data_IF_667889386277
#
_entry.id   IF_667889386277
#
_cell.length_a   1.000
_cell.length_b   1.000
_cell.length_c   1.000
_cell.angle_alpha   90.00
_cell.angle_beta   90.00
_cell.angle_gamma   90.00
#
_symmetry.space_group_name_H-M   'P 1'
#
loop_
_entity.id
_entity.type
_entity.pdbx_description
1 polymer ?
#
# COMPACT_ATOMS: atom_id res chain seq x y z
N UNK A 1 -24.00 69.68 -75.95
CA UNK A 1 -23.40 69.56 -74.99
C UNK A 1 -23.94 68.09 -73.61
N UNK A 2 -23.24 67.46 -73.67
CA UNK A 2 -24.20 66.29 -72.46
C UNK A 2 -24.48 67.05 -71.29
N UNK A 3 -25.75 66.62 -70.67
CA UNK A 3 -25.85 67.23 -69.26
C UNK A 3 -25.93 66.14 -68.45
N UNK A 4 -26.23 64.92 -68.65
CA UNK A 4 -25.72 63.38 -67.49
C UNK A 4 -25.78 62.62 -68.70
N UNK A 5 -24.81 61.30 -67.81
CA UNK A 5 -24.15 61.86 -66.86
C UNK A 5 -22.75 62.27 -66.93
N UNK A 6 -22.12 62.76 -65.62
CA UNK A 6 -20.60 62.74 -66.19
C UNK A 6 -19.96 62.06 -66.66
N UNK A 7 -18.46 62.52 -67.30
CA UNK A 7 -17.41 61.59 -67.77
C UNK A 7 -16.64 61.24 -66.46
N UNK A 8 -16.13 59.67 -66.98
CA UNK A 8 -16.12 58.66 -66.02
C UNK A 8 -16.70 58.33 -64.44
N UNK A 9 -17.97 58.99 -64.72
CA UNK A 9 -18.95 58.37 -63.46
C UNK A 9 -18.66 56.49 -63.49
N UNK A 10 -18.66 56.05 -62.33
CA UNK A 10 -18.94 54.73 -61.39
C UNK A 10 -19.89 54.47 -61.15
N UNK A 11 -20.95 53.53 -61.42
CA UNK A 11 -22.06 53.48 -60.78
C UNK A 11 -22.48 52.06 -60.77
N UNK A 12 -23.18 51.16 -59.72
CA UNK A 12 -23.36 49.77 -59.71
C UNK A 12 -24.65 49.57 -61.01
N UNK A 13 -24.22 48.46 -61.56
CA UNK A 13 -25.15 47.86 -63.26
C UNK A 13 -26.45 48.26 -62.72
N UNK A 14 -27.10 47.90 -61.73
CA UNK A 14 -28.39 47.81 -60.84
C UNK A 14 -29.00 49.05 -61.09
N UNK A 15 -28.18 49.92 -61.16
CA UNK A 15 -28.59 51.34 -61.25
C UNK A 15 -29.36 52.35 -62.69
N UNK A 16 -30.48 52.87 -62.85
CA UNK A 16 -30.77 53.36 -63.92
C UNK A 16 -29.59 54.53 -63.85
N UNK A 17 -29.64 54.46 -65.24
CA UNK A 17 -28.74 55.66 -65.96
C UNK A 17 -29.50 56.71 -66.69
N UNK A 18 -29.30 58.25 -65.94
CA UNK A 18 -30.13 58.98 -66.59
C UNK A 18 -28.95 59.70 -67.31
N UNK A 19 -29.53 59.67 -68.79
CA UNK A 19 -29.05 60.15 -69.84
C UNK A 19 -29.82 61.64 -70.34
N UNK A 20 -29.12 62.71 -70.55
CA UNK A 20 -29.85 64.06 -70.81
C UNK A 20 -28.98 64.69 -71.80
N UNK A 21 -29.16 65.64 -72.48
CA UNK A 21 -28.38 66.86 -73.64
C UNK A 21 -29.28 68.02 -73.47
N UNK A 22 -28.32 68.92 -73.70
CA UNK A 22 -28.59 70.07 -73.85
C UNK A 22 -27.93 70.33 -75.57
N UNK A 23 -29.22 70.34 -76.45
CA UNK A 23 -29.23 71.13 -77.23
C UNK A 23 -30.19 71.76 -78.22
N UNK A 24 -30.07 72.22 -78.74
CA UNK A 24 -30.80 73.70 -79.65
C UNK A 24 -30.15 74.16 -81.37
N UNK A 25 -31.09 74.10 -81.89
CA UNK A 25 -31.09 74.65 -83.44
C UNK A 25 -31.20 76.23 -83.54
N UNK A 26 -30.35 77.23 -83.96
CA UNK A 26 -30.93 78.62 -84.02
C UNK A 26 -31.76 79.27 -84.80
N UNK A 27 -31.61 78.08 -86.15
CA UNK A 27 -32.56 78.39 -87.41
C UNK A 27 -33.52 77.16 -87.84
N UNK A 28 -33.69 76.37 -86.82
CA UNK A 28 -34.65 75.58 -87.42
C UNK A 28 -34.99 74.76 -85.97
N UNK A 29 -35.73 73.71 -86.27
CA UNK A 29 -36.18 72.52 -84.86
C UNK A 29 -35.27 71.53 -84.63
N UNK A 30 -34.98 70.44 -83.87
CA UNK A 30 -34.70 69.72 -83.51
C UNK A 30 -35.60 68.56 -83.86
N UNK A 31 -35.45 67.37 -84.89
CA UNK A 31 -36.04 66.35 -85.07
C UNK A 31 -35.70 65.23 -83.99
N UNK A 32 -34.61 64.85 -84.04
CA UNK A 32 -34.36 63.88 -83.82
C UNK A 32 -33.06 63.74 -82.79
N UNK A 33 -33.02 63.42 -81.81
CA UNK A 33 -31.54 62.75 -80.99
C UNK A 33 -31.60 61.43 -80.12
N UNK A 34 -30.40 60.97 -80.53
CA UNK A 34 -30.29 59.53 -80.75
C UNK A 34 -29.25 59.50 -79.33
N UNK A 35 -29.43 58.90 -78.39
CA UNK A 35 -28.51 58.55 -77.39
C UNK A 35 -27.75 57.09 -78.22
N UNK A 36 -26.07 56.90 -78.17
CA UNK A 36 -25.66 56.19 -78.53
C UNK A 36 -24.79 55.22 -77.38
N UNK A 37 -24.49 53.94 -77.40
CA UNK A 37 -23.38 53.47 -76.57
C UNK A 37 -22.30 52.19 -78.00
N UNK A 38 -21.03 53.43 -77.81
CA UNK A 38 -20.22 53.19 -79.25
C UNK A 38 -21.16 53.11 -80.59
N UNK A 39 -21.38 52.01 -80.92
CA UNK A 39 -22.55 51.79 -82.50
C UNK A 39 -23.68 51.63 -82.16
N UNK A 40 -23.85 51.15 -80.84
CA UNK A 40 -24.97 50.80 -80.67
C UNK A 40 -26.78 52.05 -80.07
N UNK A 41 -27.59 52.04 -80.78
CA UNK A 41 -28.47 52.72 -80.31
C UNK A 41 -29.06 52.40 -79.39
N UNK A 42 -28.89 53.31 -77.61
CA UNK A 42 -29.48 53.16 -77.03
C UNK A 42 -30.98 53.49 -76.59
N UNK A 43 -31.18 54.70 -77.13
CA UNK A 43 -32.72 55.08 -77.63
C UNK A 43 -32.92 56.48 -78.41
N UNK A 44 -33.94 56.73 -78.84
CA UNK A 44 -34.02 57.80 -79.79
C UNK A 44 -35.41 58.62 -79.56
N UNK A 45 -35.39 60.08 -79.33
CA UNK A 45 -36.49 60.58 -78.94
C UNK A 45 -36.50 61.86 -80.26
N UNK A 46 -37.89 61.96 -80.32
CA UNK A 46 -38.61 62.95 -81.62
C UNK A 46 -38.89 64.11 -80.57
N UNK A 47 -39.43 65.22 -81.46
CA UNK A 47 -40.26 66.35 -81.00
C UNK A 47 -40.13 66.75 -79.81
N UNK A 48 -38.82 67.12 -79.69
CA UNK A 48 -37.98 68.27 -78.42
C UNK A 48 -37.66 67.39 -77.06
N UNK A 49 -37.75 66.08 -77.15
CA UNK A 49 -37.41 65.48 -75.74
C UNK A 49 -35.72 65.22 -75.89
N UNK A 50 -35.58 65.36 -74.57
CA UNK A 50 -33.40 65.46 -74.57
C UNK A 50 -32.73 64.93 -73.43
N UNK A 51 -34.15 63.85 -72.65
CA UNK A 51 -33.36 63.19 -71.64
C UNK A 51 -34.23 61.40 -71.90
N UNK A 52 -33.24 60.42 -71.33
CA UNK A 52 -34.09 59.06 -71.38
C UNK A 52 -33.33 58.13 -70.20
N UNK A 53 -34.01 57.12 -69.48
CA UNK A 53 -33.27 56.38 -68.55
C UNK A 53 -32.76 55.57 -69.23
N UNK A 54 -31.83 54.89 -68.99
CA UNK A 54 -31.32 53.77 -69.65
C UNK A 54 -31.00 52.72 -68.25
N UNK A 55 -31.85 51.62 -68.72
CA UNK A 55 -32.42 50.58 -67.47
C UNK A 55 -31.44 49.16 -67.92
N UNK A 56 -31.03 48.04 -66.89
CA UNK A 56 -31.11 46.86 -67.13
C UNK A 56 -29.59 46.84 -68.34
N UNK A 57 -28.95 47.76 -67.59
CA UNK A 57 -27.39 47.63 -68.33
C UNK A 57 -25.96 46.60 -67.89
N UNK A 58 -25.55 45.78 -69.04
CA UNK A 58 -24.75 44.93 -68.79
C UNK A 58 -23.61 45.86 -67.76
N UNK A 59 -22.85 45.20 -67.18
CA UNK A 59 -21.39 45.07 -66.40
C UNK A 59 -20.41 45.69 -67.27
N UNK A 60 -19.82 46.79 -67.16
CA UNK A 60 -18.45 47.34 -67.76
C UNK A 60 -18.10 48.85 -68.57
N UNK A 61 -17.53 48.90 -69.36
CA UNK A 61 -17.32 50.61 -69.87
C UNK A 61 -17.93 50.50 -70.89
N UNK A 62 -18.86 51.87 -70.84
CA UNK A 62 -19.38 52.07 -71.99
C UNK A 62 -19.15 53.73 -72.17
N UNK A 63 -19.48 53.79 -73.72
CA UNK A 63 -18.77 55.33 -74.58
C UNK A 63 -20.16 55.66 -75.02
N UNK A 64 -20.23 56.49 -74.25
CA UNK A 64 -21.60 57.62 -74.49
C UNK A 64 -21.89 58.77 -75.73
N UNK A 65 -22.02 58.63 -76.55
CA UNK A 65 -22.36 59.61 -77.75
C UNK A 65 -23.66 59.78 -77.89
N UNK A 66 -24.11 61.55 -78.21
CA UNK A 66 -25.77 61.91 -78.63
C UNK A 66 -25.09 62.42 -79.76
N UNK A 67 -26.32 61.99 -80.61
CA UNK A 67 -26.36 62.45 -82.02
C UNK A 67 -27.52 63.51 -82.07
N UNK A 68 -28.12 64.81 -82.62
CA UNK A 68 -28.93 65.79 -82.69
C UNK A 68 -28.99 65.81 -84.04
N UNK A 69 -30.08 65.81 -84.82
CA UNK A 69 -30.57 66.16 -86.15
C UNK A 69 -31.77 66.89 -86.31
N UNK A 70 -31.34 68.27 -87.18
CA UNK A 70 -32.50 69.08 -87.38
C UNK A 70 -33.37 68.82 -88.51
N UNK A 71 -34.47 69.79 -88.65
CA UNK A 71 -35.57 69.61 -89.78
C UNK A 71 -34.97 69.64 -91.01
N UNK A 72 -33.48 69.57 -90.89
CA UNK A 72 -32.73 70.18 -92.74
C UNK A 72 -31.87 68.77 -93.05
N UNK A 73 -32.25 67.97 -91.90
CA UNK A 73 -30.90 67.17 -92.28
C UNK A 73 -29.64 67.00 -91.42
N UNK A 74 -29.02 68.14 -91.09
CA UNK A 74 -28.23 68.90 -90.59
C UNK A 74 -27.63 67.41 -89.20
N UNK A 75 -26.68 67.22 -88.70
CA UNK A 75 -26.31 66.34 -87.64
C UNK A 75 -25.13 66.86 -86.71
N UNK A 76 -25.19 66.85 -85.69
CA UNK A 76 -24.02 66.82 -84.77
C UNK A 76 -23.82 65.79 -83.48
N UNK A 77 -22.95 65.69 -83.24
CA UNK A 77 -22.35 64.70 -82.12
C UNK A 77 -22.01 65.25 -80.94
N UNK A 78 -21.98 64.78 -79.86
CA UNK A 78 -21.01 65.14 -78.80
C UNK A 78 -20.12 64.83 -79.02
N UNK A 79 -18.50 65.16 -77.79
CA UNK A 79 -17.72 64.23 -77.55
C UNK A 79 -18.41 63.16 -77.35
N UNK A 80 -17.28 61.84 -77.09
CA UNK A 80 -17.93 60.95 -76.31
C UNK A 80 -17.30 60.82 -74.48
N UNK A 81 -18.00 60.48 -73.96
CA UNK A 81 -17.93 60.35 -72.59
C UNK A 81 -17.63 58.71 -72.16
N UNK A 82 -16.93 58.17 -71.15
CA UNK A 82 -17.07 57.63 -71.15
C UNK A 82 -17.79 57.00 -69.52
N UNK A 83 -18.39 55.71 -69.24
CA UNK A 83 -18.95 55.68 -68.01
C UNK A 83 -18.61 54.26 -67.71
N UNK A 84 -18.62 53.32 -66.11
CA UNK A 84 -17.78 51.83 -65.56
C UNK A 84 -19.22 51.63 -64.91
N UNK A 85 -19.78 50.82 -65.38
CA UNK A 85 -20.68 50.02 -64.76
C UNK A 85 -20.37 48.49 -64.07
N UNK A 86 -20.25 48.50 -62.51
CA UNK A 86 -19.41 48.14 -62.11
C UNK A 86 -21.08 46.94 -61.57
N UNK A 87 -20.35 45.70 -61.72
CA UNK A 87 -21.55 44.47 -61.03
C UNK A 87 -21.92 44.41 -59.78
N UNK A 88 -23.06 44.32 -59.13
CA UNK A 88 -23.34 44.30 -58.11
C UNK A 88 -22.14 43.26 -56.97
N UNK A 89 -21.84 43.86 -55.52
CA UNK A 89 -21.11 43.46 -55.01
C UNK A 89 -21.52 41.95 -54.44
N UNK A 90 -21.00 40.58 -54.37
CA UNK A 90 -21.32 39.60 -53.74
C UNK A 90 -20.56 39.38 -52.41
N UNK A 91 -21.70 38.87 -51.74
CA UNK A 91 -20.67 38.98 -50.35
C UNK A 91 -19.71 37.62 -49.98
N UNK A 92 -18.71 38.13 -48.88
CA UNK A 92 -17.38 36.85 -48.90
C UNK A 92 -18.48 35.53 -48.17
N UNK A 93 -17.96 34.58 -48.15
CA UNK A 93 -18.40 33.11 -47.24
C UNK A 93 -16.73 32.92 -46.39
N UNK A 94 -17.19 32.44 -45.30
CA UNK A 94 -16.68 32.35 -43.88
C UNK A 94 -16.76 30.63 -43.15
N UNK A 95 -15.70 30.13 -42.98
CA UNK A 95 -16.21 28.78 -42.42
C UNK A 95 -14.89 28.19 -41.45
N UNK A 96 -15.29 27.98 -40.29
CA UNK A 96 -14.28 27.69 -39.34
C UNK A 96 -13.40 26.27 -40.20
N UNK A 97 -11.94 26.51 -39.33
CA UNK A 97 -10.84 25.41 -40.43
C UNK A 97 -10.45 24.80 -38.60
N UNK A 98 -10.20 26.23 -37.62
CA UNK A 98 -9.44 25.66 -36.25
C UNK A 98 -10.08 26.72 -35.75
N UNK A 99 -10.08 26.35 -33.93
CA UNK A 99 -10.07 25.01 -33.43
C UNK A 99 -11.67 24.17 -34.21
N UNK A 100 -11.77 22.90 -34.07
CA UNK A 100 -13.19 22.24 -34.55
C UNK A 100 -14.48 22.59 -32.91
N UNK A 101 -15.58 22.49 -33.60
CA UNK A 101 -16.08 23.22 -32.91
C UNK A 101 -16.42 21.81 -31.58
N UNK A 102 -16.38 22.61 -30.25
CA UNK A 102 -16.48 21.08 -29.16
C UNK A 102 -15.08 20.92 -28.45
N UNK A 103 -13.92 21.64 -28.60
CA UNK A 103 -12.78 21.73 -28.10
C UNK A 103 -12.75 21.58 -26.61
N UNK A 104 -12.19 20.97 -26.49
CA UNK A 104 -11.19 20.96 -24.90
C UNK A 104 -9.83 20.99 -24.46
N UNK A 105 -9.84 22.20 -23.89
CA UNK A 105 -7.95 22.40 -23.64
C UNK A 105 -8.06 22.55 -21.76
N UNK A 106 -6.78 22.11 -21.85
CA UNK A 106 -6.51 22.42 -20.24
C UNK A 106 -6.14 23.83 -20.29
N UNK A 107 -5.68 24.65 -19.11
CA UNK A 107 -4.66 25.71 -18.99
C UNK A 107 -3.62 25.22 -18.27
N UNK A 108 -2.84 26.36 -18.68
CA UNK A 108 -2.45 27.42 -19.75
C UNK A 108 -2.27 26.99 -21.22
N UNK A 109 -3.09 27.43 -21.88
CA UNK A 109 -2.97 27.04 -23.62
C UNK A 109 -2.94 28.45 -24.65
N UNK A 110 -2.41 28.39 -25.82
CA UNK A 110 -2.78 29.42 -26.44
C UNK A 110 -3.73 28.09 -27.65
N UNK A 111 -4.56 29.18 -28.76
CA UNK A 111 -5.53 28.34 -29.51
C UNK A 111 -5.39 29.28 -30.44
N UNK A 112 -5.27 28.50 -31.89
CA UNK A 112 -5.06 29.14 -33.40
C UNK A 112 -6.37 29.22 -34.19
N UNK A 113 -6.82 30.29 -33.57
CA UNK A 113 -8.23 30.78 -34.49
C UNK A 113 -8.09 30.41 -36.00
N UNK A 114 -8.88 29.83 -36.96
CA UNK A 114 -8.17 30.00 -37.99
C UNK A 114 -9.65 29.68 -38.98
N UNK A 115 -9.76 30.53 -40.09
CA UNK A 115 -10.63 30.17 -41.10
C UNK A 115 -10.84 30.56 -42.78
N UNK A 116 -11.33 29.26 -43.33
CA UNK A 116 -11.32 29.52 -44.71
C UNK A 116 -12.37 30.57 -45.09
N UNK A 117 -11.66 31.91 -45.93
CA UNK A 117 -12.49 32.90 -46.00
C UNK A 117 -12.58 33.16 -47.56
N UNK A 118 -13.61 33.03 -48.52
CA UNK A 118 -13.47 33.70 -50.30
C UNK A 118 -14.41 34.62 -50.01
N UNK A 119 -14.18 35.25 -51.55
CA UNK A 119 -14.93 36.10 -52.10
C UNK A 119 -15.03 35.93 -53.76
N UNK A 120 -16.16 35.83 -54.18
CA UNK A 120 -16.43 35.33 -55.50
C UNK A 120 -16.43 36.65 -56.70
N UNK A 121 -16.40 37.38 -55.61
CA UNK A 121 -16.20 38.96 -56.95
C UNK A 121 -15.18 39.93 -56.98
N UNK A 122 -14.13 39.82 -55.77
CA UNK A 122 -13.34 40.18 -55.22
C UNK A 122 -12.53 39.21 -54.19
N UNK A 123 -12.02 40.11 -53.44
CA UNK A 123 -11.03 39.49 -52.17
C UNK A 123 -11.75 39.73 -50.91
N UNK A 124 -11.19 39.05 -49.96
CA UNK A 124 -11.10 38.92 -48.55
C UNK A 124 -10.53 40.09 -48.57
N UNK A 125 -10.94 41.24 -47.52
CA UNK A 125 -10.09 42.37 -47.22
C UNK A 125 -9.76 42.18 -45.31
N UNK A 126 -10.21 41.55 -44.62
CA UNK A 126 -9.82 41.31 -43.26
C UNK A 126 -10.97 39.80 -42.73
N UNK A 127 -11.02 39.62 -41.91
CA UNK A 127 -11.63 38.15 -40.67
C UNK A 127 -10.74 39.17 -39.82
N UNK A 128 -12.21 39.63 -38.97
CA UNK A 128 -12.35 39.53 -37.34
C UNK A 128 -12.91 38.62 -36.59
N UNK A 129 -12.36 38.11 -35.37
CA UNK A 129 -12.81 37.20 -34.58
C UNK A 129 -13.45 37.70 -33.36
N UNK A 130 -14.67 37.12 -32.56
CA UNK A 130 -14.75 37.26 -31.40
C UNK A 130 -15.15 36.23 -30.72
N UNK A 131 -15.28 36.64 -29.44
CA UNK A 131 -15.43 35.85 -28.24
C UNK A 131 -16.65 36.36 -27.81
N UNK A 132 -17.22 35.74 -27.64
CA UNK A 132 -18.97 36.25 -27.00
C UNK A 132 -19.29 37.24 -27.85
N UNK A 133 -18.96 39.11 -27.16
CA UNK A 133 -19.42 40.24 -27.80
C UNK A 133 -18.22 40.84 -28.23
N UNK A 134 -16.79 40.22 -27.73
CA UNK A 134 -15.89 41.25 -27.70
C UNK A 134 -15.05 40.79 -29.05
N UNK A 135 -14.27 41.45 -29.79
CA UNK A 135 -13.62 41.41 -30.72
C UNK A 135 -12.19 40.68 -30.07
N UNK A 136 -11.16 40.34 -30.66
CA UNK A 136 -9.97 39.26 -29.81
C UNK A 136 -8.81 39.30 -30.59
N UNK A 137 -9.23 40.07 -32.19
CA UNK A 137 -8.30 40.27 -33.51
C UNK A 137 -8.90 40.50 -34.50
N UNK A 138 -7.73 40.66 -35.57
CA UNK A 138 -8.30 40.84 -37.28
C UNK A 138 -6.92 40.19 -38.15
N UNK A 139 -7.75 39.21 -38.22
CA UNK A 139 -6.79 38.62 -39.37
C UNK A 139 -6.70 39.28 -40.72
N UNK A 140 -5.85 39.94 -41.49
CA UNK A 140 -6.30 41.07 -43.06
C UNK A 140 -4.86 39.96 -44.04
N UNK A 141 -4.76 38.69 -43.94
CA UNK A 141 -3.74 38.10 -45.17
C UNK A 141 -4.44 36.94 -44.89
N UNK A 142 -4.23 36.17 -46.08
CA UNK A 142 -4.38 34.76 -46.08
C UNK A 142 -3.40 33.90 -45.67
N UNK A 143 -2.97 33.08 -44.97
CA UNK A 143 -4.35 32.24 -44.54
C UNK A 143 -4.85 32.92 -43.42
N UNK A 144 -6.36 32.91 -43.14
CA UNK A 144 -6.83 34.49 -42.48
C UNK A 144 -6.51 33.31 -40.88
N UNK A 145 -5.96 33.70 -40.19
CA UNK A 145 -5.77 33.53 -38.50
C UNK A 145 -5.11 34.29 -37.59
N UNK A 146 -5.22 33.86 -36.16
CA UNK A 146 -4.83 34.52 -35.22
C UNK A 146 -4.61 33.73 -33.85
N UNK A 147 -3.84 33.69 -33.65
CA UNK A 147 -3.34 33.30 -31.90
C UNK A 147 -4.01 34.03 -31.01
N UNK A 148 -5.31 33.11 -30.07
CA UNK A 148 -5.90 33.97 -28.86
C UNK A 148 -5.14 32.86 -27.73
N UNK A 149 -4.94 33.50 -26.67
CA UNK A 149 -4.95 32.61 -25.31
C UNK A 149 -6.04 33.41 -24.50
N UNK A 150 -7.45 32.33 -24.05
CA UNK A 150 -7.77 32.26 -23.37
C UNK A 150 -7.23 32.92 -21.71
N UNK A 151 -7.79 33.44 -20.68
CA UNK A 151 -7.61 34.18 -19.87
C UNK A 151 -7.83 33.91 -18.40
N UNK A 152 -8.87 33.42 -18.29
CA UNK A 152 -9.82 32.35 -17.59
C UNK A 152 -9.99 30.77 -18.08
N UNK A 153 -10.43 29.86 -16.65
CA UNK A 153 -11.49 28.62 -17.32
C UNK A 153 -12.73 28.94 -17.89
N UNK A 154 -13.29 28.50 -17.88
CA UNK A 154 -14.63 28.45 -18.33
C UNK A 154 -15.20 27.86 -19.97
N UNK A 155 -16.15 27.79 -20.31
CA UNK A 155 -16.65 27.41 -22.23
C UNK A 155 -17.39 29.08 -23.11
N UNK A 156 -16.34 29.41 -23.95
CA UNK A 156 -16.47 30.58 -24.63
C UNK A 156 -17.21 30.10 -26.00
N UNK A 157 -17.41 31.00 -26.40
CA UNK A 157 -18.79 30.99 -28.00
C UNK A 157 -17.63 31.80 -28.79
N UNK A 158 -17.29 31.15 -29.96
CA UNK A 158 -16.55 32.07 -31.21
C UNK A 158 -17.06 32.32 -32.47
N UNK A 159 -16.64 33.21 -32.91
CA UNK A 159 -17.57 33.78 -34.09
C UNK A 159 -16.45 34.36 -35.09
N UNK A 160 -16.08 33.96 -36.55
CA UNK A 160 -15.53 35.22 -37.44
C UNK A 160 -16.77 35.59 -37.93
N UNK A 161 -16.20 36.91 -38.79
CA UNK A 161 -16.57 37.87 -39.88
C UNK A 161 -15.67 38.29 -40.69
N UNK A 162 -15.89 38.31 -41.70
CA UNK A 162 -15.28 38.19 -42.86
C UNK A 162 -15.69 39.48 -43.63
N UNK A 163 -15.01 40.58 -44.62
CA UNK A 163 -15.50 41.96 -44.70
C UNK A 163 -14.28 41.99 -45.87
N UNK A 164 -15.10 42.10 -47.25
CA UNK A 164 -14.74 41.94 -48.29
C UNK A 164 -14.07 43.35 -48.90
N UNK A 165 -13.58 43.61 -50.13
CA UNK A 165 -12.69 44.94 -50.74
C UNK A 165 -13.59 45.94 -51.14
N UNK A 166 -15.10 45.36 -50.94
CA UNK A 166 -15.79 46.62 -51.03
C UNK A 166 -16.81 46.90 -50.31
N UNK A 167 -16.78 46.30 -48.80
CA UNK A 167 -17.30 46.32 -47.74
C UNK A 167 -18.45 45.52 -47.08
N UNK A 168 -18.56 44.71 -47.86
CA UNK A 168 -20.02 44.15 -47.34
C UNK A 168 -19.38 42.57 -46.29
N UNK A 169 -20.56 42.17 -45.22
CA UNK A 169 -19.68 41.50 -44.20
C UNK A 169 -20.53 40.09 -44.17
N UNK A 170 -20.02 39.38 -43.96
CA UNK A 170 -20.70 38.02 -43.34
C UNK A 170 -19.88 37.35 -42.28
N UNK A 171 -21.01 37.13 -41.08
CA UNK A 171 -20.82 35.96 -40.11
C UNK A 171 -20.46 34.43 -40.40
N UNK A 172 -19.51 33.84 -39.51
CA UNK A 172 -19.56 32.14 -39.63
C UNK A 172 -20.77 32.08 -38.45
N UNK A 173 -21.01 30.38 -38.29
CA UNK A 173 -21.22 30.17 -37.26
C UNK A 173 -20.46 30.43 -36.21
N UNK A 174 -20.76 30.04 -34.74
CA UNK A 174 -20.85 29.67 -33.83
C UNK A 174 -20.44 28.51 -33.38
N UNK A 175 -19.35 28.04 -32.48
CA UNK A 175 -18.76 27.50 -31.67
C UNK A 175 -18.79 27.87 -30.72
N UNK A 176 -17.87 26.55 -29.83
CA UNK A 176 -17.87 26.55 -28.36
C UNK A 176 -16.43 25.89 -27.96
N UNK A 177 -15.47 26.69 -27.55
CA UNK A 177 -14.37 26.01 -27.31
C UNK A 177 -14.51 26.24 -25.01
N UNK A 178 -14.10 24.86 -24.69
CA UNK A 178 -14.26 24.98 -23.06
C UNK A 178 -12.34 24.72 -22.93
N UNK A 179 -12.22 25.20 -21.81
CA UNK A 179 -10.98 25.98 -21.18
C UNK A 179 -11.21 24.62 -19.59
N UNK A 180 -10.63 23.72 -19.19
CA UNK A 180 -10.85 23.28 -18.05
C UNK A 180 -9.80 23.74 -17.22
N UNK A 181 -9.54 23.57 -15.78
CA UNK A 181 -8.75 24.12 -15.11
C UNK A 181 -7.43 23.27 -15.13
N UNK A 182 -5.99 23.17 -14.88
CA UNK A 182 -5.01 22.31 -14.66
C UNK A 182 -5.43 20.91 -13.84
N UNK A 183 -5.19 19.67 -14.18
CA UNK A 183 -5.37 18.69 -13.72
C UNK A 183 -4.93 18.59 -12.09
N UNK A 184 -5.65 18.31 -10.99
CA UNK A 184 -4.85 18.06 -9.64
C UNK A 184 -4.97 16.65 -9.83
N UNK A 185 -3.88 16.22 -9.60
CA UNK A 185 -3.49 14.90 -9.60
C UNK A 185 -3.71 13.86 -8.43
N UNK A 186 -4.02 12.81 -8.14
CA UNK A 186 -5.15 12.01 -7.53
C UNK A 186 -4.35 12.01 -5.78
N UNK A 187 -4.72 11.59 -4.71
CA UNK A 187 -4.32 10.95 -3.56
C UNK A 187 -4.09 9.93 -3.23
N UNK A 188 -3.42 9.37 -2.59
CA UNK A 188 -3.23 7.66 -2.74
C UNK A 188 -2.36 7.17 -1.45
N UNK A 189 -3.01 6.02 -0.52
CA UNK A 189 -2.17 6.19 0.32
C UNK A 189 -2.38 4.49 0.22
N UNK A 190 -1.29 3.14 0.81
CA UNK A 190 -1.51 1.97 1.41
C UNK A 190 -2.27 2.23 2.61
N UNK A 191 -3.29 1.23 3.05
CA UNK A 191 -3.74 1.06 4.52
C UNK A 191 -3.47 -0.42 5.35
N UNK A 192 -3.32 -1.00 4.31
CA UNK A 192 -3.18 -2.26 4.80
C UNK A 192 -2.27 -3.06 3.87
N UNK A 193 -0.99 -3.89 3.82
CA UNK A 193 -0.68 -4.02 5.48
C UNK A 193 0.10 -2.61 5.99
N UNK A 194 0.40 -2.53 7.19
CA UNK A 194 0.97 -1.83 7.75
C UNK A 194 2.57 -1.63 7.52
N UNK A 195 2.72 -0.40 7.55
CA UNK A 195 4.89 -0.58 7.48
C UNK A 195 5.46 -1.40 8.82
N UNK A 196 6.22 -2.04 8.15
CA UNK A 196 7.01 -3.08 9.48
C UNK A 196 6.45 -4.61 9.18
N UNK A 197 5.28 -4.41 8.81
CA UNK A 197 4.48 -6.08 8.56
C UNK A 197 5.15 -7.07 8.44
N UNK A 198 5.35 -8.01 9.02
CA UNK A 198 6.07 -9.68 8.76
C UNK A 198 5.13 -10.62 8.48
N UNK A 199 5.62 -11.35 7.31
CA UNK A 199 3.69 -12.78 7.33
C UNK A 199 5.05 -14.00 6.92
N UNK A 200 4.40 -14.81 7.56
CA UNK A 200 5.01 -16.30 7.52
C UNK A 200 4.86 -16.78 5.64
N UNK A 201 5.68 -17.75 5.52
CA UNK A 201 5.92 -17.83 4.15
C UNK A 201 4.69 -18.84 3.83
N UNK A 202 4.37 -18.75 2.70
CA UNK A 202 2.94 -18.78 1.40
C UNK A 202 1.79 -18.17 1.98
N UNK A 203 1.95 -17.53 3.20
CA UNK A 203 0.67 -16.71 3.31
C UNK A 203 0.28 -15.69 2.41
N UNK A 204 -1.08 -15.44 1.96
CA UNK A 204 -1.64 -14.71 1.60
C UNK A 204 -1.56 -13.33 1.77
N UNK A 205 -0.92 -11.90 1.47
CA UNK A 205 -1.29 -10.72 1.56
C UNK A 205 -2.37 -9.75 1.09
N UNK A 206 -3.19 -9.41 2.13
CA UNK A 206 -4.44 -8.55 1.19
C UNK A 206 -3.72 -6.88 1.59
N UNK A 207 -3.49 -6.17 0.46
CA UNK A 207 -2.96 -4.83 0.17
C UNK A 207 -4.03 -4.41 -0.13
N UNK A 208 -4.36 -3.50 0.81
CA UNK A 208 -5.94 -2.02 0.60
C UNK A 208 -5.39 -1.22 0.24
N UNK A 209 -5.94 -0.11 -0.56
CA UNK A 209 -5.38 1.23 -0.26
C UNK A 209 -6.76 2.34 -0.52
N UNK A 210 -6.49 3.41 -0.28
CA UNK A 210 -7.17 4.51 -0.40
C UNK A 210 -6.57 5.55 -1.19
N UNK A 211 -7.74 6.15 -2.00
CA UNK A 211 -7.52 7.05 -3.25
C UNK A 211 -8.71 7.97 -3.85
N UNK A 212 -8.27 9.53 -3.71
CA UNK A 212 -9.38 10.52 -4.01
C UNK A 212 -8.96 11.02 -4.85
N UNK A 213 -9.80 11.93 -5.65
CA UNK A 213 -9.35 12.79 -6.68
C UNK A 213 -10.35 14.08 -6.33
N UNK A 214 -9.58 14.83 -6.16
CA UNK A 214 -10.25 16.44 -5.62
C UNK A 214 -11.30 16.87 -6.60
N UNK A 215 -11.05 17.06 -8.34
CA UNK A 215 -11.24 17.87 -9.36
C UNK A 215 -11.84 16.71 -10.55
N UNK A 216 -11.85 15.06 -10.04
CA UNK A 216 -11.99 14.04 -10.77
C UNK A 216 -12.56 13.34 -10.40
N UNK A 217 -12.33 12.18 -11.13
CA UNK A 217 -12.72 10.99 -10.26
C UNK A 217 -11.34 9.81 -10.40
N UNK A 218 -11.09 8.72 -9.63
CA UNK A 218 -10.05 7.66 -9.77
C UNK A 218 -10.64 6.53 -10.53
N UNK A 219 -9.55 6.61 -12.12
CA UNK A 219 -10.38 5.24 -13.07
C UNK A 219 -9.46 4.16 -12.42
N UNK A 220 -8.25 4.02 -12.04
CA UNK A 220 -7.63 2.65 -11.20
C UNK A 220 -6.72 2.95 -10.28
N UNK A 221 -6.18 1.60 -9.51
CA UNK A 221 -4.98 2.02 -8.32
C UNK A 221 -4.54 0.95 -8.99
N UNK A 222 -3.43 0.59 -9.44
CA UNK A 222 -2.19 -0.41 -9.12
C UNK A 222 -1.72 -0.51 -7.93
N UNK A 223 -1.15 -1.69 -7.75
CA UNK A 223 -0.67 -2.07 -6.58
C UNK A 223 1.10 -2.87 -7.09
N UNK A 224 1.95 -2.49 -6.27
CA UNK A 224 3.35 -2.90 -6.96
C UNK A 224 4.32 -3.21 -5.86
N UNK A 225 4.72 -3.71 -6.27
CA UNK A 225 6.17 -4.52 -5.14
C UNK A 225 7.59 -4.11 -5.89
N UNK A 226 7.88 -2.71 -5.42
CA UNK A 226 9.20 -2.55 -6.02
C UNK A 226 8.98 -1.50 -7.72
N UNK A 227 9.09 -2.39 -8.36
CA UNK A 227 9.11 -1.94 -9.68
C UNK A 227 8.03 -3.08 -10.31
N UNK A 228 7.90 -4.42 -9.62
CA UNK A 228 7.09 -5.18 -10.35
C UNK A 228 5.11 -4.96 -10.34
N UNK A 229 4.51 -4.80 -11.04
CA UNK A 229 3.16 -4.69 -10.91
C UNK A 229 2.49 -6.32 -9.99
N UNK A 230 1.75 -6.16 -9.07
CA UNK A 230 1.31 -6.83 -8.27
C UNK A 230 -0.48 -6.88 -8.85
N UNK A 231 -1.21 -6.13 -9.41
CA UNK A 231 -2.46 -6.24 -10.25
C UNK A 231 -3.01 -4.51 -9.79
N UNK A 232 -3.59 -4.35 -10.60
CA UNK A 232 -4.38 -3.00 -10.92
C UNK A 232 -6.29 -3.16 -10.95
N UNK A 233 -6.74 -2.55 -9.90
CA UNK A 233 -8.14 -2.46 -9.14
C UNK A 233 -8.94 -1.38 -9.77
N UNK A 234 -9.59 -0.90 -10.53
CA UNK A 234 -10.27 0.02 -11.20
C UNK A 234 -11.50 0.74 -10.32
N UNK A 235 -12.17 -0.66 -9.55
CA UNK A 235 -13.36 0.18 -8.48
C UNK A 235 -13.26 0.30 -6.88
N UNK A 236 -13.40 1.09 -6.20
CA UNK A 236 -13.56 0.82 -4.46
C UNK A 236 -14.37 -0.10 -3.98
N UNK A 237 -13.95 -0.79 -3.01
CA UNK A 237 -12.72 -0.41 -2.77
C UNK A 237 -11.78 -1.30 -3.12
N UNK A 238 -10.71 -0.52 -2.68
CA UNK A 238 -8.91 -0.88 -3.72
C UNK A 238 -8.62 -1.97 -3.15
N UNK A 239 -8.60 -3.31 -3.44
CA UNK A 239 -8.19 -4.18 -2.37
C UNK A 239 -7.83 -5.42 -3.45
N UNK A 240 -6.19 -5.59 -3.44
CA UNK A 240 -5.65 -6.68 -4.10
C UNK A 240 -4.76 -7.86 -2.99
N UNK A 241 -5.23 -8.97 -3.60
CA UNK A 241 -5.05 -10.57 -2.77
C UNK A 241 -3.82 -11.14 -3.09
N UNK A 242 -2.91 -10.84 -2.67
CA UNK A 242 -1.44 -11.01 -2.83
C UNK A 242 -1.16 -12.88 -2.29
N UNK A 243 -1.11 -13.86 -3.59
CA UNK A 243 -0.52 -14.75 -2.60
C UNK A 243 0.19 -15.80 -3.24
N UNK A 244 1.38 -14.43 -3.79
CA UNK A 244 2.84 -15.62 -4.33
C UNK A 244 3.83 -14.45 -3.78
N UNK A 245 3.79 -14.13 -2.67
CA UNK A 245 5.25 -13.39 -2.20
C UNK A 245 6.31 -14.25 -1.81
N UNK A 246 7.20 -14.13 -1.90
CA UNK A 246 8.74 -14.71 -1.83
C UNK A 246 9.28 -14.44 -0.52
N UNK A 247 10.46 -15.11 -0.19
CA UNK A 247 10.79 -14.58 1.03
C UNK A 247 11.83 -13.86 1.05
N UNK A 248 11.55 -12.98 1.84
CA UNK A 248 12.52 -11.48 1.81
C UNK A 248 11.84 -10.46 2.30
N UNK A 249 12.35 -9.10 1.44
CA UNK A 249 12.04 -8.21 1.73
C UNK A 249 11.24 -7.05 0.50
N UNK A 250 9.98 -6.68 0.96
CA UNK A 250 9.04 -6.27 -0.09
C UNK A 250 9.28 -4.84 0.39
N UNK A 251 8.76 -4.09 -0.86
CA UNK A 251 8.53 -2.28 -1.41
C UNK A 251 6.87 -2.05 -1.85
N UNK A 252 5.94 -2.00 -1.02
CA UNK A 252 4.69 -2.07 -1.54
C UNK A 252 4.57 -0.58 -2.07
N UNK A 253 3.62 -0.31 -2.93
CA UNK A 253 3.46 1.09 -3.33
C UNK A 253 2.11 0.69 -3.92
N UNK A 254 1.07 2.08 -4.32
CA UNK A 254 -0.08 2.28 -4.95
C UNK A 254 -0.12 3.23 -5.65
N UNK A 255 -0.13 3.29 -7.15
CA UNK A 255 -0.66 3.86 -7.93
C UNK A 255 -1.82 4.14 -8.66
N UNK A 256 -2.30 5.19 -8.17
CA UNK A 256 -3.72 6.26 -7.99
C UNK A 256 -3.68 6.50 -9.89
N UNK A 257 -4.77 6.56 -10.62
CA UNK A 257 -4.72 7.38 -12.08
C UNK A 257 -6.12 7.97 -12.24
N UNK A 258 -6.04 9.28 -12.41
CA UNK A 258 -7.30 9.73 -12.76
C UNK A 258 -8.29 9.70 -14.04
N UNK A 259 -9.63 10.40 -14.09
CA UNK A 259 -9.65 10.54 -15.54
C UNK A 259 -9.21 11.11 -16.44
N UNK A 260 -8.17 12.05 -15.75
CA UNK A 260 -7.50 13.03 -16.85
C UNK A 260 -6.17 12.37 -16.96
N UNK A 261 -5.99 10.96 -16.93
CA UNK A 261 -5.09 10.10 -17.29
C UNK A 261 -3.71 10.75 -16.08
N UNK A 262 -4.17 12.15 -15.22
CA UNK A 262 -2.94 12.34 -13.85
C UNK A 262 -2.53 10.91 -13.25
N UNK A 263 -1.80 10.75 -12.46
CA UNK A 263 -0.99 9.77 -11.60
C UNK A 263 -0.04 10.31 -10.56
N UNK A 264 -0.31 10.04 -9.17
CA UNK A 264 0.38 9.57 -7.72
C UNK A 264 0.85 8.50 -7.64
N UNK A 265 1.70 8.17 -6.96
CA UNK A 265 2.55 6.95 -6.19
C UNK A 265 2.21 7.24 -4.85
N UNK A 266 1.74 6.45 -4.09
CA UNK A 266 1.63 6.35 -2.69
C UNK A 266 3.26 6.22 -2.04
N UNK A 267 3.47 6.73 -0.60
CA UNK A 267 4.77 6.55 0.14
C UNK A 267 4.94 5.00 0.02
N UNK A 268 5.63 4.64 0.44
CA UNK A 268 6.58 3.21 0.07
C UNK A 268 6.02 2.37 1.82
N UNK A 269 5.58 1.12 1.81
CA UNK A 269 5.52 0.23 2.83
C UNK A 269 5.85 -0.80 3.06
N UNK A 270 6.86 -1.15 3.78
CA UNK A 270 8.08 -2.26 4.21
C UNK A 270 7.04 -3.40 4.17
N UNK A 271 7.10 -4.73 3.98
CA UNK A 271 7.21 -5.77 4.27
C UNK A 271 7.63 -7.23 4.17
N UNK A 272 8.29 -7.60 5.19
CA UNK A 272 8.67 -9.06 5.02
C UNK A 272 8.11 -10.01 4.91
N UNK A 273 8.62 -11.19 4.50
CA UNK A 273 8.12 -12.64 4.14
C UNK A 273 9.54 -13.36 4.86
N UNK A 274 8.94 -14.01 5.97
CA UNK A 274 10.01 -14.66 6.91
C UNK A 274 10.15 -16.14 6.47
N UNK A 275 11.00 -16.57 6.76
CA UNK A 275 11.69 -17.86 6.16
C UNK A 275 10.73 -19.21 6.61
N UNK A 276 10.68 -20.14 6.24
CA UNK A 276 9.97 -21.31 7.27
C UNK A 276 10.75 -21.74 8.53
N UNK A 277 9.86 -21.38 9.46
CA UNK A 277 10.08 -22.07 10.79
C UNK A 277 11.12 -22.95 10.95
N UNK A 278 11.82 -23.49 11.44
CA UNK A 278 12.85 -24.72 11.91
C UNK A 278 12.25 -24.74 13.02
N UNK A 279 12.02 -26.37 13.49
CA UNK A 279 12.07 -26.54 14.60
C UNK A 279 13.27 -26.59 15.57
N UNK A 280 12.86 -26.31 17.61
CA UNK A 280 14.14 -26.55 17.80
C UNK A 280 15.10 -27.23 18.26
N UNK A 281 16.05 -27.52 19.00
CA UNK A 281 17.17 -28.67 19.02
C UNK A 281 17.02 -28.89 20.45
N UNK A 282 16.85 -30.20 21.44
CA UNK A 282 16.76 -30.49 22.63
C UNK A 282 17.16 -31.64 22.72
N UNK A 283 18.49 -31.76 24.01
CA UNK A 283 19.04 -33.13 24.18
C UNK A 283 18.98 -32.76 25.88
N UNK A 284 18.25 -34.02 26.33
CA UNK A 284 18.61 -34.50 27.78
C UNK A 284 20.19 -35.02 28.15
N UNK A 285 20.11 -34.05 29.08
CA UNK A 285 21.57 -34.04 29.89
C UNK A 285 21.44 -35.02 31.42
N UNK A 286 20.49 -35.00 31.96
CA UNK A 286 21.13 -35.39 33.19
C UNK A 286 19.14 -35.57 33.51
N UNK A 287 19.28 -37.08 34.54
CA UNK A 287 19.75 -38.05 34.77
C UNK A 287 20.53 -38.73 33.53
N UNK A 288 21.49 -39.59 33.85
CA UNK A 288 21.29 -40.40 32.48
C UNK A 288 21.17 -41.61 32.13
N UNK A 289 20.44 -42.18 30.87
CA UNK A 289 19.87 -43.55 30.52
C UNK A 289 20.12 -44.62 31.70
N UNK A 290 18.81 -45.86 31.76
CA UNK A 290 19.60 -46.74 32.78
C UNK A 290 20.03 -46.24 34.40
N UNK A 291 19.30 -45.09 34.68
CA UNK A 291 20.53 -44.89 36.38
C UNK A 291 19.60 -45.14 37.24
N UNK A 292 19.63 -45.69 38.48
CA UNK A 292 18.98 -46.34 39.57
C UNK A 292 19.46 -45.24 40.50
N UNK A 293 18.35 -44.55 40.86
CA UNK A 293 18.29 -43.34 41.77
C UNK A 293 17.84 -43.87 43.17
N UNK A 294 18.53 -42.97 44.21
CA UNK A 294 17.25 -43.74 45.67
C UNK A 294 16.76 -42.49 46.40
N UNK A 295 15.16 -43.18 46.45
CA UNK A 295 14.61 -42.29 47.26
C UNK A 295 14.95 -41.98 48.90
N UNK A 296 15.02 -40.86 49.45
CA UNK A 296 13.73 -39.93 49.13
C UNK A 296 14.31 -38.61 48.38
N UNK A 297 15.32 -38.69 47.86
CA UNK A 297 16.24 -37.31 47.37
C UNK A 297 15.30 -36.86 46.02
N UNK A 298 15.36 -35.43 45.99
CA UNK A 298 15.07 -35.61 44.56
C UNK A 298 15.57 -35.42 43.57
N UNK A 299 15.26 -35.40 42.11
CA UNK A 299 15.90 -35.79 40.89
C UNK A 299 15.99 -34.10 40.54
N UNK A 300 17.07 -34.43 40.06
CA UNK A 300 17.58 -33.18 39.10
C UNK A 300 17.77 -33.26 37.88
N UNK A 301 16.91 -33.06 37.19
CA UNK A 301 16.31 -32.85 35.36
C UNK A 301 17.06 -32.05 34.58
N UNK A 302 17.67 -32.16 33.90
CA UNK A 302 18.56 -30.99 32.55
C UNK A 302 18.58 -31.74 31.66
N UNK A 303 18.11 -30.31 30.73
CA UNK A 303 18.09 -30.69 29.37
C UNK A 303 19.24 -29.33 28.70
N UNK A 304 19.72 -29.68 27.17
CA UNK A 304 19.95 -28.31 26.79
C UNK A 304 19.15 -28.38 25.48
N UNK A 305 19.22 -26.94 25.51
CA UNK A 305 17.96 -26.47 24.26
C UNK A 305 18.97 -25.28 23.41
N UNK A 306 18.63 -25.57 22.19
CA UNK A 306 18.65 -24.16 20.71
C UNK A 306 18.14 -23.85 20.11
N UNK A 307 18.14 -23.08 19.52
CA UNK A 307 17.48 -22.93 18.21
C UNK A 307 17.80 -22.12 16.87
N UNK A 308 17.92 -22.76 16.19
CA UNK A 308 18.45 -22.15 14.48
C UNK A 308 18.12 -21.13 13.89
N UNK A 309 17.20 -20.77 14.26
CA UNK A 309 16.94 -19.22 13.24
C UNK A 309 15.58 -18.65 14.37
N UNK A 310 15.62 -18.82 15.45
CA UNK A 310 14.78 -17.81 17.18
C UNK A 310 15.29 -18.09 18.10
N UNK A 311 14.39 -18.45 19.01
CA UNK A 311 14.80 -18.30 20.41
C UNK A 311 13.95 -19.49 20.95
N UNK A 312 14.25 -20.33 22.14
CA UNK A 312 13.85 -21.01 22.89
C UNK A 312 12.87 -20.57 24.29
N UNK A 313 11.69 -20.14 23.73
CA UNK A 313 10.26 -19.75 24.59
C UNK A 313 10.09 -20.89 26.39
N UNK A 314 10.58 -22.06 25.69
CA UNK A 314 10.52 -22.80 26.85
C UNK A 314 11.02 -24.53 26.73
N UNK A 315 11.42 -25.07 27.58
CA UNK A 315 11.54 -26.80 27.90
C UNK A 315 10.64 -27.00 28.83
N UNK A 316 10.11 -28.13 28.14
CA UNK A 316 9.25 -29.07 29.19
C UNK A 316 9.55 -30.18 29.54
N UNK A 317 9.81 -30.94 30.81
CA UNK A 317 10.46 -32.18 31.17
C UNK A 317 8.73 -33.21 31.66
N UNK A 318 9.20 -33.97 30.86
CA UNK A 318 8.03 -35.05 30.52
C UNK A 318 8.23 -36.66 31.42
N UNK A 319 7.38 -37.27 31.95
CA UNK A 319 7.54 -38.60 32.57
C UNK A 319 6.79 -39.45 31.70
N UNK A 320 6.92 -40.03 30.77
CA UNK A 320 5.88 -40.47 29.57
C UNK A 320 4.91 -39.44 28.90
N UNK A 321 3.93 -39.36 29.34
CA UNK A 321 2.76 -38.23 28.87
C UNK A 321 2.41 -37.18 29.97
N UNK A 322 2.91 -37.17 31.02
CA UNK A 322 2.89 -36.33 32.01
C UNK A 322 3.99 -35.39 32.30
N UNK A 323 3.42 -33.67 32.51
CA UNK A 323 4.39 -32.92 32.33
C UNK A 323 5.05 -32.89 34.16
N UNK A 324 6.20 -32.81 34.22
CA UNK A 324 6.67 -32.52 35.61
C UNK A 324 6.64 -31.36 35.66
N UNK A 325 7.21 -30.82 34.66
CA UNK A 325 7.20 -28.65 34.80
C UNK A 325 8.13 -28.34 33.88
N UNK A 326 7.84 -26.89 33.33
CA UNK A 326 8.38 -26.48 32.14
C UNK A 326 9.18 -25.31 32.97
N UNK A 327 10.79 -24.94 31.88
CA UNK A 327 11.48 -23.96 32.48
C UNK A 327 11.24 -22.91 31.03
N UNK A 328 11.48 -21.79 31.50
CA UNK A 328 11.40 -20.39 30.09
C UNK A 328 12.58 -20.10 30.39
N UNK A 329 14.01 -20.57 30.97
CA UNK A 329 15.28 -19.67 30.64
C UNK A 329 16.59 -20.89 31.45
N UNK A 330 17.28 -20.83 30.66
CA UNK A 330 18.67 -21.30 30.72
C UNK A 330 19.10 -21.10 31.94
N UNK A 331 19.72 -21.75 32.48
CA UNK A 331 20.15 -23.34 32.72
C UNK A 331 18.49 -24.08 32.58
N UNK A 332 18.14 -25.09 31.78
CA UNK A 332 16.82 -25.74 31.81
C UNK A 332 17.29 -26.85 32.35
N UNK A 333 16.44 -27.01 34.06
CA UNK A 333 16.88 -27.07 34.96
C UNK A 333 15.58 -27.41 35.58
N UNK A 334 14.85 -28.38 36.22
CA UNK A 334 13.56 -28.75 37.15
C UNK A 334 14.53 -29.37 38.35
N UNK A 335 13.96 -29.33 39.70
CA UNK A 335 14.26 -30.01 40.45
C UNK A 335 12.88 -30.85 40.87
N UNK A 336 12.55 -32.24 40.45
CA UNK A 336 11.75 -33.11 40.53
C UNK A 336 11.52 -33.97 41.91
N UNK A 337 10.55 -33.24 42.64
CA UNK A 337 10.33 -33.73 44.03
C UNK A 337 9.21 -34.75 44.44
N UNK A 338 8.45 -34.68 43.83
CA UNK A 338 7.28 -35.66 43.84
C UNK A 338 7.50 -37.25 43.09
N UNK A 339 8.24 -38.00 43.02
CA UNK A 339 8.81 -38.85 42.28
C UNK A 339 8.51 -40.15 43.05
N UNK A 340 7.81 -40.63 42.29
CA UNK A 340 7.37 -42.00 42.97
C UNK A 340 8.70 -43.21 42.89
N UNK A 341 8.22 -44.38 43.37
CA UNK A 341 9.05 -45.82 43.32
C UNK A 341 8.72 -46.21 41.57
N UNK A 342 9.76 -46.40 41.68
CA UNK A 342 9.13 -47.28 40.14
C UNK A 342 10.43 -46.74 38.82
N UNK A 343 9.79 -47.29 37.80
CA UNK A 343 10.45 -47.30 35.88
C UNK A 343 9.80 -45.88 35.97
N UNK A 344 10.60 -44.88 35.41
CA UNK A 344 10.27 -43.74 34.80
C UNK A 344 10.48 -43.65 33.00
N UNK A 345 10.06 -42.62 32.34
CA UNK A 345 10.80 -42.67 30.92
C UNK A 345 10.91 -41.41 30.59
N UNK A 346 11.79 -40.51 30.85
CA UNK A 346 11.78 -39.22 30.62
C UNK A 346 12.41 -38.58 29.34
N UNK A 347 11.25 -37.72 28.93
CA UNK A 347 12.19 -36.55 27.25
C UNK A 347 11.90 -34.86 28.11
N UNK A 348 12.26 -34.27 27.14
CA UNK A 348 12.33 -32.67 27.12
C UNK A 348 11.41 -32.48 26.08
N UNK A 349 10.78 -31.48 26.18
CA UNK A 349 9.98 -30.62 24.63
C UNK A 349 10.32 -29.34 24.60
N UNK A 350 11.50 -29.09 23.33
CA UNK A 350 11.42 -27.78 23.57
C UNK A 350 10.71 -26.73 22.76
N UNK A 351 10.24 -25.62 22.99
CA UNK A 351 9.54 -24.90 21.92
C UNK A 351 9.74 -23.42 21.97
N UNK A 352 9.75 -23.05 20.72
CA UNK A 352 10.43 -21.88 20.22
C UNK A 352 9.57 -20.78 20.10
N UNK A 353 9.94 -19.06 19.53
CA UNK A 353 9.42 -18.28 19.68
C UNK A 353 8.15 -17.98 18.33
N UNK A 354 8.10 -19.20 17.61
CA UNK A 354 7.33 -19.32 16.77
C UNK A 354 6.29 -20.35 16.59
N UNK A 355 6.01 -20.71 17.81
CA UNK A 355 5.65 -21.98 18.65
C UNK A 355 5.48 -23.73 17.71
N UNK A 356 6.93 -23.64 17.26
CA UNK A 356 7.64 -25.26 16.43
C UNK A 356 8.39 -25.73 17.88
N UNK A 357 7.73 -27.00 17.55
CA UNK A 357 8.69 -27.98 19.06
C UNK A 357 9.44 -28.81 18.40
N UNK A 358 10.47 -29.61 19.57
CA UNK A 358 10.96 -30.80 19.59
C UNK A 358 11.00 -31.85 20.52
N UNK A 359 11.18 -32.90 20.64
CA UNK A 359 11.26 -34.07 21.46
C UNK A 359 12.92 -34.23 21.65
N UNK A 360 13.53 -34.44 22.52
CA UNK A 360 14.55 -35.28 23.10
C UNK A 360 14.21 -36.76 23.03
N UNK A 361 15.53 -37.78 22.79
CA UNK A 361 15.61 -38.84 22.98
C UNK A 361 14.57 -39.13 24.43
N UNK A 362 14.02 -40.07 24.69
CA UNK A 362 13.41 -40.87 25.77
C UNK A 362 14.56 -41.26 26.59
N UNK A 363 14.88 -41.64 28.31
CA UNK A 363 15.49 -41.94 28.67
C UNK A 363 14.67 -42.68 29.41
N UNK A 364 15.08 -44.05 30.50
CA UNK A 364 14.42 -44.79 31.08
C UNK A 364 15.47 -44.59 32.30
N UNK A 365 14.74 -44.17 33.87
CA UNK A 365 15.46 -44.48 34.76
C UNK A 365 14.52 -45.24 35.63
N UNK A 366 15.16 -45.92 37.21
CA UNK A 366 14.53 -46.51 37.96
C UNK A 366 14.80 -45.90 39.49
N UNK A 367 13.90 -45.76 40.00
CA UNK A 367 13.91 -44.89 41.42
C UNK A 367 13.40 -45.75 42.61
N UNK A 368 14.52 -46.49 43.09
CA UNK A 368 14.65 -47.41 44.58
C UNK A 368 14.36 -46.76 45.71
N UNK A 369 13.38 -47.37 46.80
CA UNK A 369 13.69 -47.52 48.12
C UNK A 369 15.11 -47.47 48.52
N UNK A 370 15.16 -46.92 48.99
CA UNK A 370 16.81 -46.51 50.08
C UNK A 370 16.67 -48.03 50.80
N UNK A 371 17.61 -48.69 50.93
CA UNK A 371 17.94 -50.30 51.28
C UNK A 371 18.38 -49.92 53.16
N UNK A 372 16.52 -50.95 53.66
CA UNK A 372 16.57 -50.28 54.73
C UNK A 372 17.29 -51.80 55.30
N UNK A 373 18.90 -51.87 55.63
CA UNK A 373 19.59 -52.84 56.25
C UNK A 373 20.18 -52.20 57.46
N UNK A 374 19.11 -52.17 58.67
CA UNK A 374 19.64 -52.14 59.92
C UNK A 374 18.30 -53.26 60.84
N UNK A 375 18.21 -53.77 61.16
CA UNK A 375 17.84 -54.79 62.09
C UNK A 375 17.82 -53.82 63.35
N UNK A 376 16.77 -53.10 63.67
CA UNK A 376 16.99 -52.42 65.27
C UNK A 376 16.93 -53.42 66.22
N UNK A 377 17.73 -53.05 67.22
CA UNK A 377 17.50 -54.08 68.66
C UNK A 377 16.71 -53.06 69.28
N UNK A 378 15.84 -53.55 69.74
CA UNK A 378 15.25 -52.71 70.84
C UNK A 378 15.74 -53.26 72.37
N UNK A 379 16.68 -52.54 72.79
CA UNK A 379 16.41 -52.69 74.54
C UNK A 379 15.18 -52.51 75.27
N UNK A 380 14.90 -53.84 75.87
CA UNK A 380 13.16 -54.41 76.39
C UNK A 380 13.42 -53.81 77.82
N UNK A 381 14.48 -54.25 78.17
CA UNK A 381 14.29 -54.05 79.83
C UNK A 381 16.17 -54.56 80.08
N UNK A 382 16.15 -53.82 80.97
CA UNK A 382 17.92 -53.79 82.06
C UNK A 382 17.73 -54.26 83.28
N UNK A 383 18.61 -55.39 84.21
CA UNK A 383 17.94 -56.29 85.24
C UNK A 383 19.66 -56.51 85.41
N UNK A 384 20.15 -56.02 87.42
CA UNK A 384 20.84 -56.43 87.67
C UNK A 384 21.12 -57.68 87.95
N UNK A 385 22.08 -58.67 88.08
CA UNK A 385 21.77 -60.41 88.22
C UNK A 385 22.17 -60.36 89.75
N UNK A 386 21.35 -60.84 90.76
CA UNK A 386 22.27 -61.35 91.87
C UNK A 386 21.98 -62.76 91.79
N UNK A 387 23.38 -62.84 92.32
CA UNK A 387 23.65 -64.50 92.53
C UNK A 387 23.60 -64.87 93.86
N UNK A 388 22.40 -65.47 94.44
CA UNK A 388 22.05 -65.87 95.20
C UNK A 388 22.88 -67.02 95.84
N UNK A 389 24.04 -67.53 95.33
CA UNK A 389 24.79 -68.62 95.74
C UNK A 389 26.11 -68.14 96.14
N UNK A 390 26.29 -66.81 96.64
CA UNK A 390 27.83 -66.08 97.30
C UNK A 390 27.01 -65.67 98.58
N UNK A 391 27.82 -65.72 99.57
CA UNK A 391 27.65 -64.99 100.87
C UNK A 391 27.42 -63.63 100.68
N UNK A 392 26.29 -62.97 100.66
CA UNK A 392 26.41 -61.39 100.97
C UNK A 392 26.97 -60.89 101.46
N UNK A 393 28.30 -59.86 101.44
CA UNK A 393 29.09 -59.08 102.46
C UNK A 393 27.81 -57.75 102.64
N UNK A 394 27.17 -57.85 103.39
CA UNK A 394 26.02 -56.86 103.92
C UNK A 394 26.62 -55.54 104.35
N UNK A 395 28.01 -55.43 104.58
CA UNK A 395 28.32 -53.76 104.74
C UNK A 395 28.29 -52.78 103.63
N UNK A 396 27.95 -52.95 102.32
CA UNK A 396 27.87 -51.84 101.39
C UNK A 396 26.47 -52.30 100.23
N UNK A 397 25.74 -53.56 100.42
CA UNK A 397 24.25 -53.68 99.79
C UNK A 397 25.02 -53.56 97.78
N UNK A 398 26.23 -54.15 97.55
CA UNK A 398 26.56 -54.54 96.73
C UNK A 398 26.36 -55.61 95.93
N UNK A 399 26.03 -56.06 95.04
CA UNK A 399 25.81 -56.99 94.56
C UNK A 399 27.53 -57.94 94.10
N UNK A 400 27.68 -59.05 94.14
CA UNK A 400 29.07 -59.30 94.21
C UNK A 400 29.85 -59.38 92.84
N UNK A 401 29.22 -59.94 91.90
CA UNK A 401 29.74 -60.15 90.39
C UNK A 401 28.93 -59.23 89.16
N UNK A 402 28.08 -58.04 89.43
CA UNK A 402 28.45 -56.54 88.74
C UNK A 402 27.67 -57.11 87.34
N UNK A 403 27.24 -58.28 87.22
CA UNK A 403 26.54 -58.45 85.71
C UNK A 403 25.36 -57.85 85.76
N UNK A 404 24.76 -57.55 84.38
CA UNK A 404 23.68 -56.88 84.35
C UNK A 404 22.75 -57.89 83.02
N UNK A 405 21.92 -58.00 82.72
CA UNK A 405 20.81 -58.69 81.79
C UNK A 405 20.14 -57.68 80.76
N UNK A 406 20.30 -57.58 79.58
CA UNK A 406 19.76 -56.38 78.71
C UNK A 406 19.14 -57.63 77.94
N UNK A 407 17.61 -57.41 77.58
CA UNK A 407 16.87 -58.34 77.30
C UNK A 407 16.58 -57.30 75.95
N UNK A 408 17.00 -57.80 74.66
CA UNK A 408 17.43 -57.23 73.58
C UNK A 408 16.11 -57.99 72.29
N UNK A 409 15.33 -56.94 71.25
CA UNK A 409 15.10 -57.76 70.32
C UNK A 409 15.16 -58.09 69.37
N UNK A 410 15.66 -59.55 68.87
CA UNK A 410 16.14 -59.96 67.72
C UNK A 410 16.24 -61.45 67.62
N UNK A 411 17.42 -61.88 66.22
CA UNK A 411 16.85 -63.22 66.16
C UNK A 411 18.01 -63.82 66.76
N UNK A 412 17.78 -64.78 67.65
CA UNK A 412 18.81 -66.11 68.33
C UNK A 412 19.38 -66.33 67.42
N UNK A 413 20.71 -66.40 68.26
CA UNK A 413 22.49 -66.50 66.71
C UNK A 413 23.05 -65.71 66.32
N UNK A 414 22.45 -64.26 66.77
CA UNK A 414 23.40 -63.44 66.29
C UNK A 414 24.31 -62.88 67.32
N UNK A 415 25.73 -62.48 66.69
CA UNK A 415 26.19 -61.97 67.92
C UNK A 415 26.43 -60.65 68.19
N UNK A 416 26.90 -60.11 69.50
CA UNK A 416 25.76 -58.93 69.83
C UNK A 416 27.23 -58.07 70.45
N UNK A 417 27.81 -57.09 70.07
CA UNK A 417 28.67 -56.21 70.97
C UNK A 417 27.45 -55.46 71.77
N UNK A 418 28.38 -55.39 73.54
CA UNK A 418 27.59 -55.00 74.27
C UNK A 418 28.66 -53.44 74.67
N UNK A 419 28.52 -52.45 74.41
CA UNK A 419 29.49 -51.01 74.79
C UNK A 419 28.95 -50.59 75.99
N UNK A 420 29.97 -50.22 76.52
CA UNK A 420 29.79 -48.75 77.35
C UNK A 420 30.56 -47.62 77.20
N UNK A 421 29.53 -46.17 78.11
CA UNK A 421 30.01 -44.80 77.41
C UNK A 421 30.44 -44.10 79.05
N UNK A 422 30.86 -43.16 79.45
CA UNK A 422 30.80 -41.81 80.74
C UNK A 422 29.97 -40.86 79.98
N UNK A 423 29.80 -40.96 78.84
CA UNK A 423 29.07 -39.29 77.88
C UNK A 423 28.27 -39.68 77.25
N UNK A 424 27.98 -40.41 76.89
CA UNK A 424 26.89 -41.17 75.71
C UNK A 424 27.16 -40.63 74.10
N UNK A 425 28.67 -40.12 74.06
CA UNK A 425 29.43 -40.07 72.83
C UNK A 425 31.00 -41.08 72.41
N UNK A 426 31.28 -41.17 73.57
CA UNK A 426 32.60 -42.04 73.24
C UNK A 426 31.83 -43.66 74.00
N UNK A 427 32.07 -44.09 72.73
CA UNK A 427 31.54 -46.29 73.42
C UNK A 427 32.89 -46.69 73.05
N UNK A 428 33.15 -47.69 74.17
CA UNK A 428 33.80 -48.71 74.02
C UNK A 428 33.29 -49.91 74.54
N UNK A 429 33.40 -51.22 73.34
CA UNK A 429 33.09 -52.42 73.76
C UNK A 429 33.62 -53.08 74.41
N UNK A 430 32.80 -53.79 75.23
CA UNK A 430 33.35 -54.29 76.78
C UNK A 430 33.33 -55.91 76.46
N UNK A 431 32.14 -56.02 76.16
CA UNK A 431 31.84 -57.52 75.45
C UNK A 431 31.55 -58.11 74.17
N UNK A 432 31.73 -59.03 73.78
CA UNK A 432 30.83 -59.73 72.55
C UNK A 432 30.30 -60.78 73.23
N UNK A 433 28.81 -61.05 72.95
CA UNK A 433 27.91 -61.98 73.07
C UNK A 433 27.17 -62.60 72.11
N UNK A 434 26.35 -63.85 71.79
CA UNK A 434 25.28 -64.22 71.46
C UNK A 434 24.46 -63.68 71.97
N UNK A 435 23.25 -63.81 71.42
CA UNK A 435 21.92 -62.87 71.63
C UNK A 435 21.46 -64.45 71.66
N UNK A 436 20.67 -65.13 72.90
CA UNK A 436 19.79 -66.19 72.62
C UNK A 436 18.70 -65.91 73.77
N UNK A 437 17.07 -66.37 73.38
CA UNK A 437 16.16 -66.09 73.31
C UNK A 437 15.85 -64.67 73.89
N UNK A 438 15.90 -63.91 72.80
CA UNK A 438 15.42 -62.63 73.20
C UNK A 438 16.90 -61.60 74.42
N UNK A 439 18.15 -62.49 74.85
CA UNK A 439 18.56 -61.79 75.96
C UNK A 439 20.20 -61.63 75.38
N UNK A 440 20.93 -60.95 76.26
CA UNK A 440 22.51 -60.95 76.06
C UNK A 440 22.55 -60.98 77.41
N UNK A 441 24.12 -61.27 78.44
CA UNK A 441 24.36 -61.11 79.81
C UNK A 441 25.53 -59.79 79.15
N UNK A 442 25.93 -58.55 79.90
CA UNK A 442 26.59 -57.89 80.34
C UNK A 442 27.53 -58.24 81.09
N UNK A 443 28.60 -57.67 81.30
CA UNK A 443 29.99 -57.65 82.55
C UNK A 443 30.39 -56.84 82.27
N UNK A 444 30.29 -55.10 82.87
CA UNK A 444 31.51 -54.64 83.28
C UNK A 444 32.10 -54.58 84.40
N UNK A 445 33.03 -54.62 84.30
CA UNK A 445 34.35 -54.93 85.39
C UNK A 445 35.19 -53.89 85.63
N UNK A 446 34.74 -52.80 84.80
CA UNK A 446 35.34 -51.55 85.21
C UNK A 446 34.53 -50.54 85.53
N UNK A 447 33.00 -51.03 85.46
CA UNK A 447 32.08 -49.79 86.23
C UNK A 447 32.20 -49.64 87.54
N UNK A 448 33.12 -50.05 88.62
CA UNK A 448 33.33 -49.97 89.76
C UNK A 448 34.26 -48.27 89.78
N UNK A 449 34.94 -47.74 88.89
CA UNK A 449 35.96 -46.32 88.48
C UNK A 449 35.18 -45.50 88.29
N UNK A 450 34.06 -45.48 87.84
CA UNK A 450 32.81 -44.44 87.06
C UNK A 450 31.88 -44.34 88.06
N UNK A 451 31.19 -42.96 88.56
CA UNK A 451 30.36 -42.78 88.80
C UNK A 451 29.00 -42.68 88.11
N UNK A 452 29.32 -42.62 87.02
CA UNK A 452 27.78 -42.90 86.12
C UNK A 452 28.29 -43.70 84.64
N UNK A 453 27.83 -44.78 84.36
CA UNK A 453 27.83 -45.69 83.30
C UNK A 453 26.88 -45.91 82.07
N UNK A 454 26.90 -45.69 81.02
CA UNK A 454 25.78 -46.10 80.11
C UNK A 454 26.47 -47.27 79.24
N UNK A 455 25.15 -47.74 78.69
CA UNK A 455 25.26 -49.39 78.31
C UNK A 455 24.37 -49.39 77.36
N UNK A 456 25.11 -50.02 75.79
CA UNK A 456 24.25 -50.35 74.53
C UNK A 456 24.79 -51.35 74.36
N UNK A 457 23.58 -51.98 73.49
CA UNK A 457 24.31 -53.13 72.64
C UNK A 457 24.01 -52.89 70.78
N UNK A 458 24.51 -53.29 69.80
CA UNK A 458 24.58 -53.39 68.99
C UNK A 458 24.85 -54.48 68.44
N UNK A 459 24.21 -55.10 67.08
CA UNK A 459 24.60 -56.07 66.63
C UNK A 459 26.46 -56.18 66.02
N UNK A 460 27.20 -57.05 66.43
CA UNK A 460 28.04 -57.10 65.65
C UNK A 460 28.02 -57.41 63.89
N UNK A 461 28.72 -56.10 63.79
CA UNK A 461 28.56 -56.21 61.86
C UNK A 461 29.34 -57.26 61.23
N UNK A 462 29.18 -58.15 60.82
CA UNK A 462 30.15 -59.10 60.12
C UNK A 462 30.68 -58.30 59.24
N UNK A 463 32.16 -57.98 59.42
CA UNK A 463 32.75 -57.58 58.54
C UNK A 463 32.88 -58.75 57.31
N UNK A 464 32.84 -58.19 56.07
CA UNK A 464 32.68 -58.95 55.05
C UNK A 464 33.78 -60.16 54.89
#
# INVERSE_FOLDING_TARGET
MWASPTNDLVLESSQPVPLAVNASDPDGNLVLVRFLDGTNCIGALTNGDLAITWDDISPGTHVLSVVATDNRGASVATQPITITLQAPNLPPAVEWLAPEGGTILQSPHVVVLQVNASDPDGRVAQVEYFVGPDSVGIATNDPFQLTWGPQTEGTYELRAVATDDRGSQVASDTMTLTVLPPNQLPVVQILNPTNGFTVAPTQAVTVEAMATDSDGTIVQVEFRDGTNSLGVVSNSPYSLLWTNAIVGSHSLSAVATDDRGGSTTSDTTLLSVLPPNQPPIVQWLSPTNGSILQMPQPVTLQADASDPDGAIVQVEFLDGTNSLGVVSNPPYSLLWTNATVGTHSLSAVATDDRAAASTSDSIDITLASAPTNEVALFIRSAELVEDQTSPSDTSTGETPNRQFVLHLEGPDGNATVIEASTDLKDWISISTNTLMNGATVGVDSQAKSFNLRFYRARLATQTP
#
